data_IF_001139698090
#
_entry.id   IF_001139698090
#
_cell.length_a   1.000
_cell.length_b   1.000
_cell.length_c   1.000
_cell.angle_alpha   90.00
_cell.angle_beta   90.00
_cell.angle_gamma   90.00
#
_symmetry.space_group_name_H-M   'P 1'
#
loop_
_entity.id
_entity.type
_entity.pdbx_description
1 polymer ?
#
# COMPACT_ATOMS: atom_id res chain seq x y z
N UNK A 1 31.59 10.84 29.30
CA UNK A 1 31.13 10.50 28.40
C UNK A 1 29.38 10.66 27.68
N UNK A 2 29.04 11.43 27.97
CA UNK A 2 27.20 11.00 27.77
C UNK A 2 27.01 10.60 26.52
N UNK A 3 26.55 9.84 26.32
CA UNK A 3 25.62 9.37 25.43
C UNK A 3 24.63 10.04 24.71
N UNK A 4 24.94 10.91 23.92
CA UNK A 4 23.84 11.72 22.98
C UNK A 4 22.91 11.18 22.22
N UNK A 5 22.01 10.88 22.95
CA UNK A 5 20.32 9.68 22.52
C UNK A 5 20.04 10.56 20.83
N UNK A 6 20.88 9.76 19.95
CA UNK A 6 19.91 10.36 18.52
C UNK A 6 18.93 10.44 18.31
N UNK A 7 17.74 9.73 19.15
CA UNK A 7 16.65 9.92 18.75
C UNK A 7 15.66 10.51 19.51
N UNK A 8 14.90 11.67 19.49
CA UNK A 8 13.68 12.50 20.44
C UNK A 8 12.58 11.22 21.03
N UNK A 9 12.64 11.59 22.20
CA UNK A 9 11.70 10.28 23.28
C UNK A 9 10.51 11.26 22.63
N UNK A 10 9.86 10.93 22.21
CA UNK A 10 8.83 11.33 21.23
C UNK A 10 7.52 10.06 22.35
N UNK A 11 6.69 11.07 22.96
CA UNK A 11 5.53 10.30 23.53
C UNK A 11 4.38 10.21 22.28
N UNK A 12 3.75 9.02 22.05
CA UNK A 12 3.06 9.22 21.22
C UNK A 12 2.04 10.48 20.85
N UNK A 13 1.27 10.51 19.63
CA UNK A 13 0.88 11.40 19.26
C UNK A 13 1.24 12.48 18.48
N UNK A 14 1.37 12.89 17.41
CA UNK A 14 1.87 13.96 16.76
C UNK A 14 1.24 15.52 17.06
N UNK A 15 1.50 15.35 18.02
CA UNK A 15 0.79 16.63 18.68
C UNK A 15 2.18 17.19 18.98
N UNK A 16 2.90 17.83 17.70
CA UNK A 16 3.63 19.04 17.62
C UNK A 16 2.86 20.49 18.00
N UNK A 17 3.64 20.42 19.33
CA UNK A 17 3.58 21.53 19.96
C UNK A 17 4.19 22.58 19.20
N UNK A 18 3.68 23.63 18.59
CA UNK A 18 4.76 24.40 17.90
C UNK A 18 5.05 25.70 18.91
N UNK A 19 6.28 25.65 19.56
CA UNK A 19 6.67 26.13 20.63
C UNK A 19 7.71 27.70 20.00
N UNK A 20 7.61 27.73 19.22
CA UNK A 20 8.29 28.90 18.20
C UNK A 20 7.87 28.79 16.51
N UNK A 21 8.37 30.30 16.08
CA UNK A 21 8.19 30.67 14.64
C UNK A 21 9.00 29.94 13.99
N UNK A 22 9.98 29.29 14.22
CA UNK A 22 10.93 27.91 13.17
C UNK A 22 9.94 26.51 13.44
N UNK A 23 8.85 26.39 14.01
CA UNK A 23 8.19 25.54 14.33
C UNK A 23 6.62 25.32 13.24
N UNK A 24 6.31 26.44 13.73
CA UNK A 24 5.27 26.65 12.94
C UNK A 24 5.24 27.18 11.13
N UNK A 25 6.63 27.23 10.87
CA UNK A 25 6.83 27.47 9.47
C UNK A 25 7.33 26.45 9.16
N UNK A 26 7.72 25.32 9.84
CA UNK A 26 7.81 23.95 9.05
C UNK A 26 6.94 23.22 9.04
N UNK A 27 5.92 23.42 10.39
CA UNK A 27 4.22 22.76 9.92
C UNK A 27 3.55 23.31 8.54
N UNK A 28 3.80 24.91 8.64
CA UNK A 28 3.31 25.42 7.29
C UNK A 28 3.99 24.46 5.86
N UNK A 29 4.68 24.51 5.74
CA UNK A 29 5.67 24.17 4.41
C UNK A 29 5.34 22.46 4.53
N UNK A 30 5.12 21.38 5.82
CA UNK A 30 4.55 20.03 5.75
C UNK A 30 3.06 20.27 5.64
N UNK A 31 2.28 21.34 5.64
CA UNK A 31 0.93 21.27 5.29
C UNK A 31 1.14 21.75 3.74
N UNK A 32 1.41 23.04 3.57
CA UNK A 32 1.61 23.26 1.74
C UNK A 32 1.73 22.18 0.94
N UNK A 33 3.35 21.32 1.32
CA UNK A 33 3.62 19.93 0.71
C UNK A 33 2.73 18.65 0.98
N UNK A 34 1.89 18.45 1.82
CA UNK A 34 0.66 17.98 1.99
C UNK A 34 -0.19 18.22 0.47
N UNK A 35 -0.45 19.26 0.51
CA UNK A 35 -1.36 19.87 -0.39
C UNK A 35 -0.94 19.85 -1.72
N UNK A 36 0.66 19.82 -2.24
CA UNK A 36 1.04 19.64 -3.36
C UNK A 36 1.46 18.56 -3.77
N UNK A 37 1.08 17.43 -2.57
CA UNK A 37 1.22 16.26 -2.75
C UNK A 37 -0.05 15.42 -3.24
N UNK A 38 -1.33 16.47 -2.81
CA UNK A 38 -2.56 16.13 -3.78
C UNK A 38 -2.71 15.80 -5.39
N UNK A 39 -1.81 16.16 -6.11
CA UNK A 39 -1.32 16.19 -7.06
C UNK A 39 -1.16 14.69 -7.86
N UNK A 40 -1.21 13.77 -7.04
CA UNK A 40 -0.29 12.43 -7.61
C UNK A 40 -1.74 11.63 -7.69
N UNK A 41 -1.73 11.13 -9.02
CA UNK A 41 -2.37 10.48 -9.40
C UNK A 41 -2.60 8.61 -9.96
N UNK A 42 -3.05 8.10 -9.50
CA UNK A 42 -3.25 6.62 -9.69
C UNK A 42 -4.13 5.77 -10.02
N UNK A 43 -3.62 5.39 -11.78
CA UNK A 43 -4.69 4.64 -12.34
C UNK A 43 -3.74 2.83 -12.06
N UNK A 44 -5.11 1.95 -12.29
CA UNK A 44 -4.83 0.80 -11.86
C UNK A 44 -5.65 -0.69 -13.24
N UNK A 45 -4.94 -1.22 -13.58
CA UNK A 45 -5.63 -1.91 -14.48
C UNK A 45 -4.96 -3.25 -14.39
N UNK A 46 -5.78 -4.74 -14.58
CA UNK A 46 -5.59 -5.95 -14.91
C UNK A 46 -4.72 -6.40 -15.99
N UNK A 47 -3.18 -6.59 -15.42
CA UNK A 47 -2.77 -7.06 -16.38
C UNK A 47 -3.21 -8.47 -16.57
N UNK A 48 -3.27 -9.57 -15.82
CA UNK A 48 -4.09 -10.70 -15.80
C UNK A 48 -5.09 -10.84 -14.76
N UNK A 49 -5.99 -12.10 -15.33
CA UNK A 49 -7.52 -11.94 -14.83
C UNK A 49 -7.56 -13.23 -13.76
N UNK A 50 -8.44 -13.26 -12.92
CA UNK A 50 -8.29 -14.21 -11.80
C UNK A 50 -8.78 -15.54 -12.33
N UNK A 51 -9.16 -16.18 -13.36
CA UNK A 51 -9.16 -16.62 -13.97
C UNK A 51 -8.13 -17.62 -13.92
N UNK A 52 -6.83 -17.12 -14.13
CA UNK A 52 -5.24 -17.62 -13.97
C UNK A 52 -5.16 -18.37 -12.40
N UNK A 53 -5.30 -17.76 -11.66
CA UNK A 53 -5.10 -18.12 -10.14
C UNK A 53 -5.88 -19.66 -9.69
N UNK A 54 -7.34 -19.16 -10.17
CA UNK A 54 -8.45 -20.45 -10.09
C UNK A 54 -7.85 -21.82 -11.19
N UNK A 55 -6.90 -21.90 -12.09
CA UNK A 55 -7.15 -22.60 -12.78
C UNK A 55 -5.57 -23.30 -11.97
N UNK A 56 -4.29 -22.09 -11.75
CA UNK A 56 -3.60 -23.01 -10.87
C UNK A 56 -4.06 -23.56 -9.56
N UNK A 57 -5.01 -23.07 -9.03
CA UNK A 57 -5.48 -23.49 -7.75
C UNK A 57 -6.11 -25.10 -7.84
N UNK A 58 -6.74 -25.26 -8.88
CA UNK A 58 -7.32 -26.69 -9.58
C UNK A 58 -6.33 -27.35 -10.08
N UNK A 59 -5.75 -26.93 -10.30
CA UNK A 59 -4.01 -27.66 -10.86
C UNK A 59 -3.89 -28.43 -9.58
N UNK A 60 -3.46 -27.63 -8.86
CA UNK A 60 -2.84 -28.55 -7.23
C UNK A 60 -3.59 -29.61 -6.60
N UNK A 61 -4.56 -29.82 -7.26
CA UNK A 61 -5.77 -30.38 -6.44
C UNK A 61 -6.44 -31.41 -7.18
N UNK A 62 -5.35 -31.73 -8.95
CA UNK A 62 -5.87 -32.86 -9.76
C UNK A 62 -7.35 -32.31 -10.60
N UNK A 63 -7.44 -31.18 -10.31
CA UNK A 63 -9.00 -30.53 -11.51
C UNK A 63 -8.94 -30.04 -12.27
N UNK A 64 -9.69 -30.35 -13.52
CA UNK A 64 -9.52 -29.84 -14.42
C UNK A 64 -9.49 -28.05 -14.81
N UNK A 65 -9.23 -27.29 -15.92
CA UNK A 65 -9.65 -26.22 -16.02
C UNK A 65 -10.06 -25.59 -16.06
N UNK A 66 -11.11 -24.27 -16.02
CA UNK A 66 -12.10 -23.85 -16.30
C UNK A 66 -12.41 -22.84 -17.05
N UNK A 67 -13.61 -22.40 -17.71
CA UNK A 67 -13.19 -21.30 -18.25
C UNK A 67 -14.36 -20.14 -17.85
N UNK A 68 -13.96 -19.57 -16.47
CA UNK A 68 -15.06 -18.68 -15.95
C UNK A 68 -14.16 -18.48 -14.96
N UNK A 69 -14.35 -17.13 -14.25
CA UNK A 69 -14.03 -16.12 -12.73
C UNK A 69 -14.35 -16.86 -12.25
N UNK A 70 -13.10 -16.87 -10.86
CA UNK A 70 -14.21 -17.83 -9.45
C UNK A 70 -15.00 -16.46 -9.04
N UNK A 71 -15.69 -16.95 -7.81
CA UNK A 71 -16.47 -16.00 -6.80
C UNK A 71 -16.01 -15.44 -6.21
N UNK A 72 -15.98 -14.31 -5.95
CA UNK A 72 -15.58 -13.47 -4.71
C UNK A 72 -15.05 -13.72 -3.37
N UNK A 73 -16.67 -14.28 -3.06
CA UNK A 73 -15.91 -15.89 -2.10
C UNK A 73 -14.59 -16.12 -1.62
N UNK A 74 -14.75 -16.42 -2.80
CA UNK A 74 -13.71 -17.79 -3.20
C UNK A 74 -12.20 -16.71 -3.54
N UNK A 75 -12.05 -15.49 -3.88
CA UNK A 75 -11.15 -14.31 -3.90
C UNK A 75 -11.23 -14.20 -2.68
N UNK A 76 -11.91 -13.82 -2.09
CA UNK A 76 -11.35 -13.39 -0.52
C UNK A 76 -10.85 -14.46 0.50
N UNK A 77 -11.37 -15.14 0.13
CA UNK A 77 -10.61 -16.48 0.99
C UNK A 77 -9.22 -16.52 0.20
N UNK A 78 -8.81 -16.74 -0.48
CA UNK A 78 -7.98 -17.19 -1.33
C UNK A 78 -6.84 -15.92 -0.66
N UNK A 79 -7.19 -14.79 -0.87
CA UNK A 79 -6.23 -13.01 -0.73
C UNK A 79 -6.13 -13.55 1.41
N UNK A 80 -6.97 -13.73 1.88
CA UNK A 80 -7.39 -13.52 3.13
C UNK A 80 -6.21 -14.68 3.93
N UNK A 81 -6.09 -16.01 3.17
CA UNK A 81 -4.93 -17.18 3.91
C UNK A 81 -3.61 -16.53 2.64
N UNK A 82 -3.76 -15.71 1.72
CA UNK A 82 -2.19 -15.81 1.03
C UNK A 82 -2.18 -16.97 0.36
N UNK A 83 -3.29 -18.11 -0.46
CA UNK A 83 -2.39 -18.77 -0.47
C UNK A 83 -1.99 -18.64 -2.06
N UNK A 84 -0.27 -19.43 -2.71
CA UNK A 84 0.25 -18.77 -3.76
C UNK A 84 -0.36 -18.81 -5.10
N UNK A 85 -1.36 -18.97 -5.36
CA UNK A 85 -2.36 -18.79 -6.78
C UNK A 85 -2.50 -17.48 -6.88
N UNK A 86 -2.93 -16.73 -5.47
CA UNK A 86 -3.05 -15.44 -5.98
C UNK A 86 -1.91 -14.16 -6.39
N UNK A 87 -0.48 -14.75 -6.40
CA UNK A 87 0.58 -14.57 -7.10
C UNK A 87 0.80 -14.37 -8.71
N UNK A 88 -0.40 -14.92 -9.12
CA UNK A 88 -0.89 -15.25 -10.68
C UNK A 88 -1.94 -14.08 -10.91
N UNK A 89 -2.03 -13.26 -10.17
CA UNK A 89 -3.04 -12.33 -10.52
C UNK A 89 -2.14 -11.05 -10.25
N UNK A 90 -1.86 -10.38 -11.64
CA UNK A 90 -1.18 -9.40 -11.73
C UNK A 90 -1.76 -7.96 -12.29
N UNK A 91 -1.47 -6.85 -11.98
CA UNK A 91 -1.99 -5.33 -11.57
C UNK A 91 -0.87 -4.57 -12.07
N UNK A 92 -1.02 -3.91 -13.15
CA UNK A 92 -0.37 -2.52 -13.47
C UNK A 92 -0.90 -1.39 -13.04
N UNK A 93 0.14 -0.62 -12.44
CA UNK A 93 -0.27 0.37 -12.06
C UNK A 93 0.22 1.52 -12.37
N UNK A 94 -0.20 2.75 -12.67
CA UNK A 94 0.46 4.03 -13.26
C UNK A 94 0.13 5.42 -12.16
N UNK A 95 1.25 6.16 -11.65
CA UNK A 95 1.93 7.14 -11.15
C UNK A 95 2.01 8.60 -11.80
N UNK A 96 1.00 9.08 -11.94
CA UNK A 96 1.52 10.16 -12.58
C UNK A 96 1.91 11.72 -11.30
N UNK A 97 3.07 12.38 -11.56
CA UNK A 97 3.38 13.60 -10.75
C UNK A 97 3.27 12.95 -9.21
N UNK A 98 4.14 11.70 -9.09
CA UNK A 98 4.22 11.45 -7.69
C UNK A 98 5.84 11.90 -8.01
N UNK A 99 6.41 12.23 -6.46
CA UNK A 99 7.43 13.17 -5.61
C UNK A 99 8.67 12.13 -5.84
N UNK A 100 9.55 11.91 -6.82
CA UNK A 100 10.65 11.80 -6.56
C UNK A 100 11.23 10.40 -5.20
N UNK A 101 11.41 11.55 -4.42
CA UNK A 101 11.62 10.55 -3.06
C UNK A 101 10.46 9.59 -2.41
N UNK A 102 9.51 9.80 -2.82
CA UNK A 102 8.16 9.14 -2.45
C UNK A 102 8.01 7.69 -3.59
N UNK A 103 8.64 7.85 -4.91
CA UNK A 103 9.12 7.14 -5.43
C UNK A 103 9.92 5.82 -5.12
N UNK A 104 11.22 6.12 -4.73
CA UNK A 104 11.90 5.65 -4.03
C UNK A 104 11.59 4.70 -3.22
N UNK A 105 11.16 5.50 -2.23
CA UNK A 105 10.25 4.45 -0.91
C UNK A 105 9.26 3.47 -1.27
N UNK A 106 8.59 3.62 -2.55
CA UNK A 106 7.65 2.63 -3.03
C UNK A 106 8.69 1.67 -4.00
N UNK A 107 9.67 1.95 -4.60
CA UNK A 107 10.22 0.72 -5.27
C UNK A 107 11.34 -0.12 -4.48
N UNK A 108 11.48 0.39 -2.95
CA UNK A 108 12.49 -0.71 -2.40
C UNK A 108 11.03 -2.43 -2.09
N UNK A 109 10.69 -1.70 -2.22
CA UNK A 109 9.88 -3.39 -2.42
C UNK A 109 9.98 -3.68 -3.71
N UNK A 110 10.64 -5.04 -3.59
CA UNK A 110 10.76 -5.74 -5.06
C UNK A 110 10.25 -7.39 -5.37
N UNK A 111 9.72 -7.70 -4.13
CA UNK A 111 9.06 -9.28 -4.30
C UNK A 111 7.80 -9.01 -5.32
N UNK A 112 7.88 -9.35 -6.46
CA UNK A 112 6.78 -9.48 -7.37
C UNK A 112 5.97 -8.29 -7.80
N UNK A 113 7.25 -7.40 -7.58
CA UNK A 113 6.38 -5.93 -8.24
C UNK A 113 7.83 -5.39 -8.55
N UNK A 114 8.00 -4.60 -9.74
CA UNK A 114 8.27 -4.37 -11.05
C UNK A 114 7.89 -2.98 -11.60
N UNK A 115 8.91 -2.14 -10.97
CA UNK A 115 8.72 -0.79 -11.27
C UNK A 115 9.52 -0.12 -12.13
N UNK A 116 9.06 0.52 -13.01
CA UNK A 116 9.24 1.36 -14.17
C UNK A 116 9.62 3.19 -13.97
N UNK A 117 10.33 3.82 -13.02
CA UNK A 117 10.42 4.91 -13.01
C UNK A 117 11.16 5.70 -14.25
N UNK A 118 10.32 7.05 -14.39
CA UNK A 118 11.01 7.96 -15.92
C UNK A 118 12.38 8.29 -15.32
N UNK A 119 12.58 8.21 -16.58
CA UNK A 119 14.43 8.86 -16.34
C UNK A 119 14.32 10.33 -16.07
N UNK A 120 15.06 10.42 -15.19
CA UNK A 120 15.62 12.19 -15.07
C UNK A 120 16.42 12.39 -15.89
N UNK A 121 17.17 11.75 -16.75
CA UNK A 121 18.07 12.44 -18.01
C UNK A 121 17.76 13.26 -18.70
N UNK A 122 18.60 14.60 -18.93
CA UNK A 122 18.12 16.11 -19.70
C UNK A 122 18.22 15.26 -20.75
N UNK A 123 18.73 14.51 -21.80
CA UNK A 123 18.48 13.95 -22.76
C UNK A 123 17.00 13.28 -22.88
N UNK A 124 16.70 13.15 -22.32
CA UNK A 124 14.90 12.31 -22.38
C UNK A 124 14.10 13.41 -22.01
N UNK A 125 13.61 14.39 -20.57
CA UNK A 125 13.38 14.90 -19.86
C UNK A 125 13.12 16.13 -20.79
N UNK A 126 14.21 17.02 -21.25
CA UNK A 126 14.25 18.23 -21.74
C UNK A 126 13.83 18.90 -20.58
N UNK A 127 15.07 19.06 -19.76
CA UNK A 127 15.60 19.64 -18.48
C UNK A 127 16.44 20.81 -18.88
N UNK A 128 16.00 21.96 -18.89
CA UNK A 128 16.73 23.10 -18.72
C UNK A 128 17.93 23.20 -17.52
N UNK A 129 18.37 22.42 -16.67
CA UNK A 129 19.01 22.18 -15.62
C UNK A 129 19.81 20.35 -15.44
N UNK A 130 20.99 20.96 -14.79
CA UNK A 130 22.12 18.98 -14.51
C UNK A 130 20.47 18.33 -13.85
N UNK A 131 20.42 16.93 -13.55
CA UNK A 131 20.02 16.05 -12.77
C UNK A 131 20.12 16.34 -11.62
N UNK A 132 21.40 16.95 -11.13
CA UNK A 132 22.11 16.67 -9.56
C UNK A 132 21.83 18.40 -9.49
N UNK A 133 21.37 19.22 -9.71
CA UNK A 133 20.45 20.27 -9.21
C UNK A 133 18.85 20.29 -9.33
N UNK A 134 18.61 19.07 -9.54
CA UNK A 134 17.12 18.82 -9.25
C UNK A 134 16.88 18.33 -7.72
N UNK A 135 15.61 19.04 -7.25
CA UNK A 135 15.56 19.18 -5.45
C UNK A 135 14.64 17.18 -5.55
N UNK A 136 14.73 16.41 -4.79
CA UNK A 136 13.98 15.30 -4.30
C UNK A 136 12.65 15.49 -4.48
N UNK A 137 12.34 16.63 -4.22
CA UNK A 137 10.79 16.66 -4.54
C UNK A 137 10.23 17.19 -5.69
N UNK A 138 10.79 16.87 -6.97
CA UNK A 138 10.68 17.04 -8.16
C UNK A 138 9.58 16.08 -8.71
N UNK A 139 8.79 16.38 -9.58
CA UNK A 139 7.70 15.17 -9.51
C UNK A 139 8.08 14.34 -10.88
N UNK A 140 7.24 13.11 -10.67
CA UNK A 140 7.92 12.22 -11.55
C UNK A 140 6.84 11.51 -12.20
N UNK A 141 6.60 10.47 -12.75
CA UNK A 141 5.55 9.15 -13.26
C UNK A 141 6.56 7.87 -13.04
N UNK A 142 5.43 6.93 -12.81
CA UNK A 142 6.16 5.66 -12.75
C UNK A 142 5.19 4.32 -13.02
N UNK A 143 5.48 3.44 -13.63
CA UNK A 143 4.59 2.59 -13.79
C UNK A 143 5.25 1.09 -12.94
N UNK A 144 4.14 0.65 -12.20
CA UNK A 144 4.58 -0.46 -11.45
C UNK A 144 3.53 -1.85 -12.23
N UNK A 145 4.32 -2.97 -12.32
CA UNK A 145 3.87 -4.27 -12.79
C UNK A 145 3.66 -5.06 -11.20
N UNK A 146 3.02 -5.05 -10.93
CA UNK A 146 2.59 -6.31 -9.15
C UNK A 146 1.83 -7.45 -9.41
N UNK A 147 1.56 -8.64 -8.76
CA UNK A 147 0.89 -9.07 -7.80
C UNK A 147 0.08 -9.01 -6.96
N UNK A 148 -0.88 -9.36 -6.91
CA UNK A 148 -1.67 -9.73 -5.57
C UNK A 148 -1.20 -9.67 -4.38
N UNK A 149 -0.33 -10.71 -4.05
CA UNK A 149 1.26 -10.92 -3.19
C UNK A 149 1.68 -9.38 -2.66
N UNK A 150 2.53 -8.90 -3.49
CA UNK A 150 2.98 -7.70 -3.09
C UNK A 150 2.13 -6.83 -2.92
N UNK A 151 1.09 -6.55 -3.79
CA UNK A 151 -0.21 -5.14 -3.25
C UNK A 151 -0.13 -5.64 -1.70
N UNK A 152 -0.67 -6.44 -1.08
CA UNK A 152 -1.08 -6.74 0.60
C UNK A 152 0.40 -6.58 1.10
N UNK A 153 1.21 -6.95 0.55
CA UNK A 153 2.98 -7.10 1.15
C UNK A 153 3.17 -5.53 1.68
N UNK A 154 2.91 -4.74 0.35
CA UNK A 154 3.48 -3.31 0.62
C UNK A 154 2.07 -2.01 1.16
N UNK A 155 1.14 -2.76 1.17
CA UNK A 155 0.18 -2.05 1.87
C UNK A 155 0.37 -2.57 3.36
N UNK A 156 0.72 -3.39 4.21
CA UNK A 156 0.90 -3.75 5.65
C UNK A 156 1.85 -2.51 5.93
N UNK A 157 3.36 -2.11 5.45
CA UNK A 157 4.01 -0.85 5.58
C UNK A 157 3.60 0.30 4.95
N UNK A 158 3.01 0.82 4.06
CA UNK A 158 2.63 1.76 3.34
C UNK A 158 1.12 2.79 3.85
N UNK A 159 -0.08 1.74 4.42
CA UNK A 159 -0.69 2.26 4.43
C UNK A 159 -0.71 2.54 6.69
N UNK A 160 -0.02 2.07 6.71
CA UNK A 160 1.05 2.72 8.42
C UNK A 160 1.50 3.99 8.41
N UNK A 161 0.86 5.02 9.20
CA UNK A 161 0.29 5.82 10.13
C UNK A 161 1.72 6.14 10.63
N UNK A 162 2.72 5.22 10.55
CA UNK A 162 4.36 5.60 10.57
C UNK A 162 5.35 5.20 9.06
N UNK A 163 4.69 5.18 8.61
CA UNK A 163 4.88 5.52 6.78
C UNK A 163 5.04 6.74 6.79
N UNK A 164 5.90 8.60 5.76
CA UNK A 164 5.74 9.29 5.60
C UNK A 164 4.38 9.81 5.17
N UNK A 165 3.88 10.56 5.12
CA UNK A 165 2.41 11.61 4.77
C UNK A 165 2.08 11.02 3.58
N UNK A 166 3.00 11.61 2.61
CA UNK A 166 3.07 11.50 1.33
C UNK A 166 2.87 10.05 0.52
N UNK A 167 4.11 9.50 1.28
CA UNK A 167 4.04 7.87 0.78
C UNK A 167 2.48 7.04 1.48
N UNK A 168 2.50 7.69 1.84
CA UNK A 168 0.83 7.13 2.85
C UNK A 168 0.02 7.36 1.74
N UNK A 169 -0.52 8.78 1.17
CA UNK A 169 -1.46 9.28 0.48
C UNK A 169 -1.61 8.44 -0.52
N UNK A 170 -0.12 8.17 -1.50
CA UNK A 170 0.23 7.71 -3.02
C UNK A 170 -0.51 6.22 -3.07
N UNK A 171 -0.19 5.67 -1.66
CA UNK A 171 -0.22 3.95 -1.34
C UNK A 171 -2.51 3.66 -1.44
N UNK A 172 -2.69 5.10 -0.27
CA UNK A 172 -4.53 5.13 -0.03
C UNK A 172 -5.09 5.19 -1.55
N UNK A 173 -4.32 6.52 -2.49
CA UNK A 173 -5.13 6.42 -4.09
C UNK A 173 -4.63 5.42 -4.50
N UNK A 174 -3.69 4.03 -4.36
CA UNK A 174 -3.45 2.99 -5.02
C UNK A 174 -4.47 1.89 -4.43
N UNK A 175 -5.08 1.97 -3.93
CA UNK A 175 -6.26 1.12 -3.26
C UNK A 175 -7.22 1.48 -3.02
N UNK A 176 -7.24 2.69 -3.77
CA UNK A 176 -8.38 3.32 -3.99
C UNK A 176 -8.83 3.08 -5.66
N UNK A 177 -7.91 3.25 -6.64
CA UNK A 177 -7.49 2.91 -7.82
C UNK A 177 -7.85 1.22 -7.84
N UNK A 178 -6.85 0.68 -7.27
CA UNK A 178 -7.72 -1.30 -7.26
C UNK A 178 -9.07 -0.97 -6.35
N UNK A 179 -9.39 -0.83 -5.92
CA UNK A 179 -10.94 -0.78 -5.13
C UNK A 179 -12.02 -0.53 -6.93
N UNK A 180 -11.74 0.29 -7.55
CA UNK A 180 -12.38 0.77 -9.12
C UNK A 180 -12.45 -0.55 -9.73
N UNK A 181 -11.49 -1.37 -9.58
CA UNK A 181 -11.15 -2.65 -10.64
C UNK A 181 -11.70 -4.22 -10.29
N UNK A 182 -10.82 -3.93 -8.50
CA UNK A 182 -10.85 -5.33 -7.88
C UNK A 182 -11.08 -4.86 -6.23
N UNK A 183 -12.10 -4.54 -6.17
CA UNK A 183 -13.19 -4.28 -4.52
C UNK A 183 -12.44 -5.07 -3.48
N UNK A 184 -12.50 -6.22 -4.19
CA UNK A 184 -12.25 -7.30 -3.11
C UNK A 184 -10.48 -7.42 -2.67
N UNK A 185 -9.63 -7.95 -3.53
CA UNK A 185 -8.12 -7.39 -3.73
C UNK A 185 -8.36 -6.02 -2.76
N UNK A 186 -8.81 -4.61 -3.01
CA UNK A 186 -8.57 -3.45 -1.87
C UNK A 186 -8.83 -3.81 -1.00
N UNK A 187 -10.10 -4.35 -0.50
CA UNK A 187 -10.49 -5.25 1.15
C UNK A 187 -9.38 -5.44 1.43
N UNK A 188 -8.53 -6.12 1.09
CA UNK A 188 -7.30 -6.66 1.94
C UNK A 188 -5.80 -5.94 1.79
N UNK A 189 -6.02 -5.16 1.50
CA UNK A 189 -4.80 -4.00 1.38
C UNK A 189 -4.92 -3.37 2.63
N UNK A 190 -4.47 -3.66 3.86
CA UNK A 190 -4.40 -3.05 4.88
C UNK A 190 -3.17 -3.05 5.41
N UNK A 191 -3.23 -1.86 6.48
CA UNK A 191 -1.63 -1.83 7.32
C UNK A 191 -1.85 -3.23 8.39
N UNK A 192 -0.53 -3.13 8.58
CA UNK A 192 0.29 -4.03 9.17
C UNK A 192 -0.48 -4.73 10.72
N UNK A 193 -0.98 -3.56 11.51
CA UNK A 193 -2.22 -3.63 12.73
C UNK A 193 -3.18 -4.61 12.65
N UNK A 194 -4.04 -4.10 11.27
CA UNK A 194 -5.30 -4.51 10.98
C UNK A 194 -5.03 -5.65 10.82
N UNK A 195 -4.03 -6.18 9.39
CA UNK A 195 -3.37 -7.80 9.29
C UNK A 195 -3.34 -9.08 10.37
N UNK A 196 -2.45 -8.17 11.34
CA UNK A 196 -2.18 -8.56 12.45
C UNK A 196 -3.08 -9.21 13.55
N UNK A 197 -3.76 -7.85 13.84
CA UNK A 197 -4.91 -7.56 15.19
C UNK A 197 -4.25 -6.47 16.26
N UNK A 198 -2.91 -6.85 15.46
CA UNK A 198 -2.33 -5.66 17.13
C UNK A 198 -1.03 -5.03 15.95
N UNK A 199 -0.99 -4.19 17.32
CA UNK A 199 0.25 -3.16 16.37
C UNK A 199 1.66 -3.74 16.62
N UNK A 200 2.47 -3.91 16.00
CA UNK A 200 3.25 -4.88 16.00
C UNK A 200 4.69 -3.52 16.34
N UNK A 201 4.74 -2.42 16.04
CA UNK A 201 5.49 -1.53 15.87
C UNK A 201 6.19 -1.07 17.81
N UNK A 202 7.37 -0.74 17.33
CA UNK A 202 8.28 -0.40 19.29
C UNK A 202 7.06 0.63 19.96
N UNK A 203 6.78 1.97 19.01
CA UNK A 203 6.41 2.68 19.40
C UNK A 203 5.08 2.65 18.61
N UNK A 204 3.96 2.41 19.32
CA UNK A 204 2.64 2.70 18.47
C UNK A 204 2.07 4.06 18.15
N UNK A 205 1.41 4.32 17.14
CA UNK A 205 0.34 5.72 16.76
C UNK A 205 -0.66 5.51 17.61
N UNK A 206 -0.79 4.68 18.03
CA UNK A 206 -2.45 4.94 18.97
C UNK A 206 -3.92 4.20 18.21
N UNK A 207 -3.95 3.87 16.83
CA UNK A 207 -4.89 3.83 16.36
C UNK A 207 -5.39 2.15 16.52
N UNK A 208 -4.25 1.33 16.54
CA UNK A 208 -4.54 -0.11 17.06
C UNK A 208 -5.60 0.25 18.77
N UNK A 209 -5.96 0.88 19.23
CA UNK A 209 -6.46 1.41 20.06
C UNK A 209 -8.14 2.05 20.20
N UNK A 210 -8.14 2.45 18.91
CA UNK A 210 -9.71 3.40 18.43
C UNK A 210 -10.54 2.57 18.17
N UNK A 211 -11.94 2.83 18.41
CA UNK A 211 -12.89 2.00 17.78
C UNK A 211 -12.90 2.07 16.00
N UNK A 212 -12.48 2.48 15.34
CA UNK A 212 -11.93 2.59 14.15
C UNK A 212 -11.22 1.49 13.84
N UNK A 213 -9.75 1.20 14.66
CA UNK A 213 -9.51 -0.31 14.60
C UNK A 213 -10.24 -1.50 14.89
N UNK A 214 -10.84 -1.91 15.31
CA UNK A 214 -12.03 -2.38 15.77
C UNK A 214 -13.02 -2.91 14.41
N UNK A 215 -13.47 -1.83 14.20
CA UNK A 215 -14.22 -1.68 12.75
C UNK A 215 -13.61 -2.33 11.10
N UNK A 216 -12.16 -1.81 11.26
CA UNK A 216 -11.35 -2.33 10.24
C UNK A 216 -10.80 -3.47 10.21
N UNK A 217 -10.81 -3.84 11.42
CA UNK A 217 -10.34 -5.50 11.78
C UNK A 217 -11.64 -6.70 11.31
N UNK A 218 -12.59 -6.04 11.66
CA UNK A 218 -14.07 -6.76 11.58
C UNK A 218 -14.45 -7.04 10.48
N UNK A 219 -14.16 -6.07 9.31
CA UNK A 219 -14.46 -6.13 7.77
C UNK A 219 -13.45 -6.55 7.37
N UNK A 220 -11.80 -6.25 7.75
CA UNK A 220 -11.42 -7.58 7.39
C UNK A 220 -10.84 -8.85 7.47
N UNK A 221 -11.62 -8.99 8.30
CA UNK A 221 -12.08 -10.49 9.12
C UNK A 221 -13.23 -11.39 8.10
N UNK A 222 -14.25 -10.51 7.83
CA UNK A 222 -15.67 -10.94 7.39
C UNK A 222 -15.30 -11.90 7.08
N UNK A 223 -15.52 -12.32 5.85
CA UNK A 223 -15.49 -13.63 5.42
C UNK A 223 -14.43 -14.87 5.72
N UNK A 224 -13.56 -14.72 6.80
CA UNK A 224 -13.40 -15.75 7.56
C UNK A 224 -13.83 -16.06 8.57
N UNK A 225 -14.63 -15.06 9.31
CA UNK A 225 -16.29 -15.23 10.31
C UNK A 225 -16.80 -16.05 9.40
N UNK A 226 -17.60 -15.79 8.24
CA UNK A 226 -18.64 -16.24 7.42
C UNK A 226 -18.60 -17.97 6.81
N UNK A 227 -16.92 -18.27 6.79
CA UNK A 227 -16.57 -19.67 6.57
C UNK A 227 -16.80 -20.18 7.48
N UNK A 228 -16.18 -19.73 9.03
CA UNK A 228 -16.55 -20.69 10.31
C UNK A 228 -18.00 -21.06 10.54
N UNK A 229 -18.58 -20.00 10.62
CA UNK A 229 -20.23 -20.14 10.55
C UNK A 229 -20.87 -21.44 9.69
N UNK A 230 -20.14 -21.19 8.25
CA UNK A 230 -20.50 -22.12 7.83
C UNK A 230 -20.05 -23.73 8.00
N UNK A 231 -18.89 -24.14 8.29
CA UNK A 231 -18.40 -25.05 8.73
C UNK A 231 -18.90 -25.76 10.14
N UNK A 232 -19.11 -24.56 10.61
CA UNK A 232 -19.58 -24.94 12.82
C UNK A 232 -20.68 -25.93 12.08
N UNK A 233 -21.96 -25.33 11.34
CA UNK A 233 -23.57 -25.81 10.86
C UNK A 233 -23.43 -26.64 9.79
N UNK A 234 -22.55 -27.61 9.81
CA UNK A 234 -22.01 -28.69 8.37
C UNK A 234 -21.43 -29.85 9.39
N UNK A 235 -20.94 -29.66 10.76
CA UNK A 235 -20.82 -30.70 11.89
C UNK A 235 -22.14 -30.97 12.34
#
# INVERSE_FOLDING_TARGET
MEKNDIFPQGKGTANYVITNEKGAKMLGDAIENMEKNDEVKVTAEFATSWKRALNAARKTVGKGRLDKEPSDGWKAWMLLAEHSPIRLVEYDLSFEKIRQWVSVHIIRHWLGFIPFVHSQRPDRRQLDCSRDELPQGSLNDMDIAANAQALINVSRKRLCSKASPETRIAWERTKAAIAQIDPIMASKMVPNCVYRGFCPEHETCGYAYTEKFKKDLEEYRKECTELHKKQLNHK
#
